data_IF_237476787687
#
_entry.id   IF_237476787687
#
_cell.length_a   1.000
_cell.length_b   1.000
_cell.length_c   1.000
_cell.angle_alpha   90.00
_cell.angle_beta   90.00
_cell.angle_gamma   90.00
#
_symmetry.space_group_name_H-M   'P 1'
#
loop_
_entity.id
_entity.type
_entity.pdbx_description
1 polymer ?
#
# COMPACT_ATOMS: atom_id res chain seq x y z
N UNK A 1 -41.27 10.45 -53.26
CA UNK A 1 -39.74 9.58 -52.64
C UNK A 1 -39.06 10.20 -52.21
N UNK A 2 -38.79 9.15 -50.56
CA UNK A 2 -38.09 9.95 -49.56
C UNK A 2 -37.00 10.35 -50.20
N UNK A 3 -36.05 11.53 -49.86
CA UNK A 3 -35.27 12.75 -49.91
C UNK A 3 -34.84 11.89 -49.06
N UNK A 4 -33.83 11.28 -49.02
CA UNK A 4 -32.52 10.43 -48.05
C UNK A 4 -31.26 11.70 -47.92
N UNK A 5 -31.34 12.54 -47.18
CA UNK A 5 -30.47 13.31 -47.01
C UNK A 5 -29.05 12.25 -46.65
N UNK A 6 -28.12 12.93 -47.72
CA UNK A 6 -26.64 11.89 -47.34
C UNK A 6 -26.53 13.41 -45.89
N UNK A 7 -26.01 11.91 -44.82
CA UNK A 7 -25.51 12.36 -43.71
C UNK A 7 -23.79 12.62 -43.81
N UNK A 8 -23.46 13.75 -43.88
CA UNK A 8 -22.34 14.60 -43.74
C UNK A 8 -21.26 14.76 -42.41
N UNK A 9 -20.66 14.19 -42.49
CA UNK A 9 -19.78 13.89 -41.12
C UNK A 9 -19.21 15.09 -40.96
N UNK A 10 -19.27 16.24 -39.98
CA UNK A 10 -18.62 17.53 -40.02
C UNK A 10 -17.37 17.14 -38.85
N UNK A 11 -16.29 17.84 -38.84
CA UNK A 11 -15.30 17.60 -37.67
C UNK A 11 -15.49 19.17 -37.09
N UNK A 12 -15.56 18.86 -35.56
CA UNK A 12 -15.15 20.01 -34.54
C UNK A 12 -13.99 20.18 -34.14
N UNK A 13 -13.27 21.48 -34.44
CA UNK A 13 -12.06 21.81 -34.17
C UNK A 13 -12.24 22.44 -32.93
N UNK A 14 -11.40 22.04 -31.69
CA UNK A 14 -11.71 22.84 -30.87
C UNK A 14 -9.93 23.26 -30.42
N UNK A 15 -9.61 24.54 -30.27
CA UNK A 15 -8.03 24.89 -29.66
C UNK A 15 -8.89 25.06 -28.24
N UNK A 16 -7.59 24.87 -27.27
CA UNK A 16 -7.09 24.77 -25.87
C UNK A 16 -6.33 25.20 -25.49
N UNK A 17 -6.16 26.64 -24.37
CA UNK A 17 -5.23 27.06 -23.79
C UNK A 17 -4.44 25.85 -22.94
N UNK A 18 -3.45 25.71 -22.63
CA UNK A 18 -2.72 24.97 -21.61
C UNK A 18 -3.30 25.09 -20.12
N UNK A 19 -4.19 24.23 -19.55
CA UNK A 19 -4.31 24.31 -17.92
C UNK A 19 -3.41 24.48 -16.99
N UNK A 20 -3.03 25.96 -16.77
CA UNK A 20 -2.08 26.11 -15.94
C UNK A 20 -2.35 26.27 -14.03
N UNK A 21 -3.60 25.85 -13.72
CA UNK A 21 -4.24 25.88 -12.98
C UNK A 21 -3.87 24.58 -12.10
N UNK A 22 -4.02 24.56 -10.96
CA UNK A 22 -4.35 23.27 -9.99
C UNK A 22 -5.32 21.95 -10.05
N UNK A 23 -6.44 22.72 -10.71
CA UNK A 23 -7.67 21.81 -10.71
C UNK A 23 -8.45 21.79 -12.45
N UNK A 24 -8.90 20.80 -12.48
CA UNK A 24 -9.81 20.21 -13.64
C UNK A 24 -10.39 21.50 -14.04
N UNK A 25 -10.65 22.17 -15.18
CA UNK A 25 -11.46 22.95 -16.25
C UNK A 25 -12.70 21.90 -16.88
N UNK A 26 -14.04 22.37 -17.04
CA UNK A 26 -14.90 21.84 -17.35
C UNK A 26 -15.81 22.93 -18.27
N UNK A 27 -15.69 22.69 -19.70
CA UNK A 27 -16.79 23.68 -20.44
C UNK A 27 -17.41 22.29 -21.21
N UNK A 28 -18.56 23.13 -21.41
CA UNK A 28 -19.95 23.02 -22.31
C UNK A 28 -19.53 23.59 -23.73
N UNK A 29 -19.79 22.91 -24.50
CA UNK A 29 -19.91 23.51 -25.90
C UNK A 29 -21.59 23.19 -26.34
N UNK A 30 -22.41 24.05 -26.70
CA UNK A 30 -23.28 23.72 -27.35
C UNK A 30 -23.75 24.00 -29.00
N UNK A 31 -24.03 22.48 -29.26
CA UNK A 31 -24.01 22.87 -30.69
C UNK A 31 -25.48 22.60 -31.51
N UNK A 32 -25.82 23.59 -31.94
CA UNK A 32 -27.01 24.08 -32.73
C UNK A 32 -27.15 24.14 -34.35
N UNK A 33 -27.53 23.15 -35.04
CA UNK A 33 -28.41 22.97 -36.36
C UNK A 33 -28.89 24.43 -36.33
N UNK A 34 -28.34 25.24 -37.26
CA UNK A 34 -28.94 26.17 -37.91
C UNK A 34 -30.46 26.32 -39.18
N UNK A 35 -30.69 24.83 -39.40
CA UNK A 35 -31.20 24.42 -40.61
C UNK A 35 -32.69 23.21 -39.55
N UNK A 36 -32.44 23.05 -38.59
CA UNK A 36 -33.05 22.03 -37.76
C UNK A 36 -33.41 22.83 -36.87
N UNK A 37 -34.13 22.35 -35.54
CA UNK A 37 -34.33 22.39 -34.35
C UNK A 37 -33.44 21.31 -33.47
N UNK A 38 -32.48 20.88 -33.98
CA UNK A 38 -31.63 19.85 -33.44
C UNK A 38 -30.54 19.94 -32.39
N UNK A 39 -30.59 20.19 -31.57
CA UNK A 39 -29.00 20.58 -30.44
C UNK A 39 -28.54 19.18 -29.99
N UNK A 40 -27.30 19.82 -29.73
CA UNK A 40 -26.58 19.09 -28.75
C UNK A 40 -25.81 19.43 -28.07
N UNK A 41 -24.83 18.96 -27.19
CA UNK A 41 -24.20 19.17 -26.11
C UNK A 41 -23.06 18.52 -26.20
N UNK A 42 -21.52 18.91 -26.04
CA UNK A 42 -20.45 18.61 -26.08
C UNK A 42 -19.51 18.68 -24.58
N UNK A 43 -19.39 18.27 -23.58
CA UNK A 43 -18.50 18.57 -22.35
C UNK A 43 -17.14 18.35 -22.77
N UNK A 44 -16.75 18.94 -22.46
CA UNK A 44 -14.98 19.28 -22.44
C UNK A 44 -14.39 19.21 -21.40
N UNK A 45 -13.52 18.26 -20.47
CA UNK A 45 -12.96 18.00 -19.72
C UNK A 45 -11.22 18.29 -20.10
N UNK A 46 -11.00 19.18 -19.30
CA UNK A 46 -9.11 19.25 -19.35
C UNK A 46 -8.47 19.17 -17.88
N UNK A 47 -7.67 18.22 -18.06
CA UNK A 47 -6.94 17.92 -16.83
C UNK A 47 -6.11 19.10 -16.37
N UNK A 48 -5.70 19.29 -15.50
CA UNK A 48 -4.22 20.03 -14.90
C UNK A 48 -2.96 19.18 -15.38
N UNK A 49 -2.28 19.76 -15.94
CA UNK A 49 -0.31 19.13 -15.59
C UNK A 49 -0.50 18.22 -14.07
N UNK A 50 -0.19 16.67 -14.27
CA UNK A 50 -0.72 15.93 -13.12
C UNK A 50 0.38 16.30 -11.93
N UNK A 51 0.47 15.95 -11.01
CA UNK A 51 1.18 16.35 -9.47
C UNK A 51 0.66 15.46 -8.81
N UNK A 52 1.45 14.88 -8.01
CA UNK A 52 1.22 13.89 -7.05
C UNK A 52 2.65 13.61 -6.32
N UNK A 53 2.26 13.51 -4.89
CA UNK A 53 3.80 12.86 -4.23
C UNK A 53 3.22 11.67 -2.98
N UNK A 54 3.44 10.67 -3.47
CA UNK A 54 3.15 9.49 -2.81
C UNK A 54 4.17 8.90 -2.04
N UNK A 55 4.54 9.47 -0.88
CA UNK A 55 5.60 9.21 0.02
C UNK A 55 5.38 7.67 0.70
N UNK A 56 4.77 7.51 0.59
CA UNK A 56 4.43 5.51 0.86
C UNK A 56 3.49 5.03 0.58
N UNK A 57 3.76 3.85 0.12
CA UNK A 57 2.80 2.81 -1.20
C UNK A 57 2.44 1.78 0.29
N UNK A 58 2.69 1.57 1.43
CA UNK A 58 2.30 0.88 1.84
C UNK A 58 1.26 1.58 3.49
N UNK A 59 -0.02 1.06 4.05
CA UNK A 59 -1.00 1.05 4.26
C UNK A 59 -0.88 0.43 5.55
N UNK A 60 -0.97 0.98 6.64
CA UNK A 60 -0.87 0.17 7.73
C UNK A 60 -2.26 0.37 9.23
N UNK A 61 -2.96 -0.61 9.34
CA UNK A 61 -3.84 -0.63 10.06
C UNK A 61 -3.95 -1.37 11.45
N UNK A 62 -4.28 -1.36 13.12
CA UNK A 62 -4.07 -2.00 13.72
C UNK A 62 -5.30 -3.10 13.86
N UNK A 63 -5.35 -3.95 14.45
CA UNK A 63 -6.25 -5.38 14.84
C UNK A 63 -7.55 -5.28 14.82
N UNK A 64 -7.81 -3.90 15.62
CA UNK A 64 -9.00 -3.20 16.29
C UNK A 64 -9.59 -2.03 15.54
N UNK A 65 -8.88 -1.27 14.43
CA UNK A 65 -8.94 -0.38 13.61
C UNK A 65 -10.53 -0.22 12.82
N UNK A 66 -10.91 0.32 13.11
CA UNK A 66 -12.58 0.25 11.88
C UNK A 66 -12.80 1.13 11.01
N UNK A 67 -11.51 2.19 10.97
CA UNK A 67 -12.29 2.84 9.68
C UNK A 67 -10.17 3.40 9.73
N UNK A 68 -9.61 2.98 8.57
CA UNK A 68 -8.30 3.76 7.96
C UNK A 68 -8.46 5.18 6.77
N UNK A 69 -8.05 6.62 7.17
CA UNK A 69 -7.68 7.31 6.25
C UNK A 69 -6.38 7.49 5.49
N UNK A 70 -6.30 7.59 4.60
CA UNK A 70 -4.95 8.08 3.94
C UNK A 70 -5.29 8.82 2.73
N UNK A 71 -4.28 9.89 3.03
CA UNK A 71 -4.16 11.42 1.92
C UNK A 71 -2.61 11.80 1.47
N UNK A 72 -2.86 12.13 0.39
CA UNK A 72 -1.31 12.50 -0.31
C UNK A 72 -1.48 13.65 -1.30
N UNK A 73 -0.68 14.30 -1.39
CA UNK A 73 -0.53 15.42 -2.47
C UNK A 73 -0.99 15.22 -3.83
N UNK A 74 -2.23 15.41 -4.53
CA UNK A 74 -2.49 14.98 -5.56
C UNK A 74 -3.51 16.37 -6.50
N UNK A 75 -3.31 16.46 -7.39
CA UNK A 75 -4.28 17.48 -8.26
C UNK A 75 -5.42 16.45 -9.32
N UNK A 76 -5.39 15.23 -9.46
CA UNK A 76 -6.15 14.74 -10.21
C UNK A 76 -6.95 13.25 -9.71
N UNK A 77 -8.11 13.27 -10.47
CA UNK A 77 -8.73 12.09 -8.90
C UNK A 77 -8.24 10.82 -9.91
N UNK A 78 -8.15 9.26 -9.02
CA UNK A 78 -7.92 8.54 -9.48
C UNK A 78 -9.18 7.61 -8.53
N UNK A 79 -9.69 6.00 -9.34
CA UNK A 79 -10.26 5.47 -9.40
C UNK A 79 -9.34 4.33 -8.57
N UNK A 80 -9.93 3.78 -6.99
CA UNK A 80 -9.07 2.90 -5.79
C UNK A 80 -10.03 1.35 -6.63
N UNK A 81 -8.74 0.75 -7.18
CA UNK A 81 -9.02 -0.94 -7.40
C UNK A 81 -8.40 -1.79 -6.79
N UNK A 82 -9.21 -2.75 -6.10
CA UNK A 82 -8.31 -3.94 -5.57
C UNK A 82 -8.40 -4.72 -6.94
N UNK A 83 -6.98 -5.48 -5.82
CA UNK A 83 -6.36 -6.83 -7.28
C UNK A 83 -7.25 -7.57 -6.94
N UNK A 84 -7.77 -8.02 -5.90
CA UNK A 84 -8.78 -9.30 -5.29
C UNK A 84 -10.19 -8.91 -5.97
N UNK A 85 -10.78 -9.58 -6.52
CA UNK A 85 -12.24 -9.05 -6.68
C UNK A 85 -13.43 -9.43 -5.41
N UNK A 86 -12.62 -9.99 -4.50
CA UNK A 86 -13.43 -9.99 -3.00
C UNK A 86 -12.61 -9.95 -2.32
N UNK A 87 -12.35 -8.77 -1.13
CA UNK A 87 -11.60 -8.74 0.17
C UNK A 87 -12.56 -8.63 1.28
N UNK A 88 -13.04 -9.68 2.18
CA UNK A 88 -14.05 -9.71 2.78
C UNK A 88 -13.78 -9.01 3.92
N UNK A 89 -12.21 -8.77 4.47
CA UNK A 89 -12.16 -7.64 6.03
C UNK A 89 -11.77 -5.62 5.47
N UNK A 90 -11.78 -5.39 4.10
CA UNK A 90 -11.51 -4.02 3.75
C UNK A 90 -12.59 -3.59 2.85
N UNK A 91 -13.20 -2.38 2.86
CA UNK A 91 -13.94 -1.50 1.89
C UNK A 91 -13.68 -0.43 1.73
N UNK A 92 -14.05 -0.22 0.59
CA UNK A 92 -13.57 1.79 -0.16
C UNK A 92 -14.87 2.16 0.62
N UNK A 93 -14.75 3.18 1.57
CA UNK A 93 -16.06 3.63 2.04
C UNK A 93 -16.36 5.18 0.95
N UNK A 94 -15.15 5.59 0.88
CA UNK A 94 -14.87 7.21 0.28
C UNK A 94 -13.51 7.29 -0.44
N UNK A 95 -13.79 8.04 -1.62
CA UNK A 95 -12.60 9.24 -1.80
C UNK A 95 -12.83 10.66 -2.40
N UNK A 96 -12.19 11.47 -1.99
CA UNK A 96 -12.02 12.83 -2.17
C UNK A 96 -10.88 13.33 -3.10
N UNK A 97 -11.16 13.93 -3.82
CA UNK A 97 -10.16 15.10 -4.55
C UNK A 97 -10.14 16.31 -4.37
N UNK A 98 -9.93 17.16 -3.15
CA UNK A 98 -10.25 18.44 -2.68
C UNK A 98 -8.84 19.00 -2.52
N UNK A 99 -8.65 20.58 -2.61
CA UNK A 99 -7.36 21.52 -2.60
C UNK A 99 -6.25 20.85 -2.34
N UNK A 100 -5.63 19.96 -3.93
CA UNK A 100 -4.66 19.57 -4.13
C UNK A 100 -4.53 18.36 -3.06
N UNK A 101 -5.17 17.40 -2.39
CA UNK A 101 -5.26 16.44 -1.91
C UNK A 101 -6.25 15.58 -1.97
N UNK A 102 -5.52 14.20 -2.43
CA UNK A 102 -6.22 12.71 -2.70
C UNK A 102 -6.22 11.86 -1.40
N UNK A 103 -7.54 11.86 -0.96
CA UNK A 103 -7.94 10.80 0.41
C UNK A 103 -8.72 9.85 0.12
N UNK A 104 -8.94 9.07 0.49
CA UNK A 104 -9.07 7.60 0.53
C UNK A 104 -9.58 7.34 2.50
N UNK A 105 -10.81 7.05 1.93
CA UNK A 105 -11.57 6.22 3.49
C UNK A 105 -11.65 5.05 3.28
N UNK A 106 -11.11 3.81 4.43
CA UNK A 106 -11.34 2.18 3.83
C UNK A 106 -11.93 2.09 5.34
N UNK A 107 -13.08 1.37 4.96
CA UNK A 107 -13.97 0.85 6.20
C UNK A 107 -13.24 -0.99 6.44
N UNK A 108 -12.94 -1.14 7.98
CA UNK A 108 -12.21 -2.01 8.45
C UNK A 108 -13.03 -3.39 9.22
N UNK A 109 -13.42 -4.34 9.01
CA UNK A 109 -13.82 -5.40 10.05
C UNK A 109 -12.38 -5.52 11.12
N UNK A 110 -12.42 -5.98 12.15
CA UNK A 110 -11.25 -6.09 13.18
C UNK A 110 -10.94 -7.62 12.62
N UNK A 111 -9.61 -7.54 12.91
CA UNK A 111 -9.09 -9.15 12.52
C UNK A 111 -8.80 -10.14 14.02
N UNK A 112 -9.21 -10.55 13.95
CA UNK A 112 -9.55 -11.79 15.37
C UNK A 112 -8.48 -12.98 14.64
N UNK A 113 -7.96 -13.05 13.60
CA UNK A 113 -7.05 -14.37 12.96
C UNK A 113 -5.44 -13.76 13.73
N UNK A 114 -5.16 -14.62 13.63
CA UNK A 114 -3.48 -15.10 14.23
C UNK A 114 -2.69 -14.49 13.43
N UNK A 115 -2.94 -13.86 11.97
CA UNK A 115 -2.24 -13.78 10.96
C UNK A 115 -2.79 -12.34 10.37
N UNK A 116 -2.04 -11.23 9.94
CA UNK A 116 -2.32 -9.90 8.96
C UNK A 116 -2.76 -10.46 8.20
N UNK A 117 -4.31 -9.91 8.08
CA UNK A 117 -4.96 -9.02 6.66
C UNK A 117 -4.27 -8.74 5.82
N UNK A 118 -3.59 -9.47 4.61
CA UNK A 118 -3.19 -7.92 3.31
C UNK A 118 -3.91 -8.60 1.94
N UNK A 119 -4.18 -6.76 1.37
CA UNK A 119 -4.03 -6.89 -0.23
C UNK A 119 -3.69 -6.11 -0.76
N UNK A 120 -3.58 -6.17 -1.76
CA UNK A 120 -2.60 -4.61 -2.98
C UNK A 120 -4.50 -4.39 -3.93
N UNK A 121 -4.15 -3.25 -3.91
CA UNK A 121 -4.72 -2.15 -4.52
C UNK A 121 -4.21 -1.17 -5.27
N UNK A 122 -4.81 -0.75 -6.63
CA UNK A 122 -3.80 0.44 -7.54
C UNK A 122 -5.32 1.46 -7.69
N UNK A 123 -4.39 2.92 -7.63
CA UNK A 123 -4.93 3.54 -7.92
C UNK A 123 -4.71 4.02 -9.74
N UNK A 124 -5.84 4.16 -9.92
CA UNK A 124 -5.57 3.81 -11.52
C UNK A 124 -6.11 5.53 -12.19
N UNK A 125 -6.07 6.42 -13.07
CA UNK A 125 -6.48 7.12 -14.14
C UNK A 125 -6.78 6.63 -15.14
N UNK A 126 -7.90 6.29 -15.31
CA UNK A 126 -7.78 5.61 -16.96
C UNK A 126 -7.54 6.62 -17.90
N UNK A 127 -7.53 7.78 -17.77
CA UNK A 127 -7.52 9.21 -19.10
C UNK A 127 -6.48 9.66 -19.19
N UNK A 128 -5.54 9.41 -18.01
CA UNK A 128 -3.84 9.74 -18.43
C UNK A 128 -3.27 8.10 -18.35
N UNK A 129 -3.90 7.27 -18.07
CA UNK A 129 -3.33 6.00 -18.30
C UNK A 129 -1.99 5.42 -17.01
N UNK A 130 -2.51 6.39 -15.89
CA UNK A 130 -1.63 6.07 -14.59
C UNK A 130 -2.20 5.04 -13.93
N UNK A 131 -1.61 4.46 -13.21
CA UNK A 131 -1.57 3.34 -12.07
C UNK A 131 -0.19 3.21 -11.33
N UNK A 132 -0.84 3.32 -10.01
CA UNK A 132 -0.08 3.65 -8.70
C UNK A 132 -0.30 2.21 -7.78
N UNK A 133 0.73 0.77 -7.72
CA UNK A 133 0.57 -0.26 -6.71
C UNK A 133 0.31 0.69 -5.16
N UNK A 134 -0.62 0.12 -4.36
CA UNK A 134 -0.42 0.17 -2.67
C UNK A 134 -0.69 -1.33 -2.13
N UNK A 135 -0.10 -1.10 -1.28
CA UNK A 135 -0.54 -2.38 -0.20
C UNK A 135 -1.15 -2.27 0.98
N UNK A 136 -2.15 -2.90 1.62
CA UNK A 136 -2.93 -2.60 2.76
C UNK A 136 -2.74 -3.86 3.42
N UNK A 137 -2.11 -3.46 5.10
CA UNK A 137 -1.91 -4.39 5.61
C UNK A 137 -2.69 -4.12 7.45
N UNK A 138 -3.13 -5.10 7.81
CA UNK A 138 -4.22 -5.26 8.72
C UNK A 138 -3.41 -6.28 10.12
N UNK A 139 -2.68 -5.70 11.18
CA UNK A 139 -2.29 -6.32 12.43
C UNK A 139 -3.46 -7.64 12.52
N UNK A 140 -2.47 -8.44 13.06
CA UNK A 140 -3.26 -9.12 14.11
C UNK A 140 -3.48 -8.92 15.58
N UNK A 141 -4.17 -9.46 16.58
CA UNK A 141 -3.87 -8.84 18.19
C UNK A 141 -3.02 -9.52 18.38
N UNK A 142 -1.87 -8.78 18.78
CA UNK A 142 -0.42 -9.12 19.38
C UNK A 142 -0.76 -9.93 20.81
N UNK A 143 -0.21 -10.95 21.29
CA UNK A 143 -0.33 -10.70 22.56
C UNK A 143 0.51 -9.88 23.48
N UNK A 144 -0.02 -9.89 24.70
CA UNK A 144 0.47 -8.43 25.47
C UNK A 144 2.21 -8.71 25.33
N UNK A 145 2.97 -8.08 25.25
CA UNK A 145 4.70 -8.22 25.44
C UNK A 145 5.19 -8.22 24.58
N UNK A 146 6.41 -8.03 24.88
CA UNK A 146 8.20 -8.40 24.56
C UNK A 146 8.63 -9.44 22.99
N UNK A 147 6.65 -10.32 23.60
CA UNK A 147 7.67 -11.80 22.47
C UNK A 147 6.39 -12.21 21.41
N UNK A 148 6.29 -12.23 20.16
CA UNK A 148 5.47 -12.94 19.56
C UNK A 148 6.21 -14.15 19.16
N UNK A 149 5.09 -14.90 19.03
CA UNK A 149 5.67 -16.16 18.06
C UNK A 149 4.97 -16.28 16.81
N UNK A 150 5.19 -16.34 16.08
CA UNK A 150 4.57 -16.03 14.52
C UNK A 150 4.00 -17.46 13.81
N UNK A 151 5.39 -18.05 13.79
CA UNK A 151 5.01 -19.14 13.41
C UNK A 151 5.92 -20.22 13.76
N UNK A 152 5.20 -21.67 14.64
CA UNK A 152 5.60 -22.82 14.84
C UNK A 152 6.13 -23.80 13.79
N UNK A 153 6.93 -24.43 13.98
CA UNK A 153 7.44 -25.36 13.44
C UNK A 153 6.16 -26.42 12.97
N UNK A 154 5.53 -26.66 12.04
CA UNK A 154 4.32 -27.59 11.83
C UNK A 154 4.74 -29.29 11.50
N UNK A 155 6.25 -29.37 11.57
CA UNK A 155 6.82 -30.66 10.73
C UNK A 155 6.40 -31.72 11.57
N UNK A 156 5.23 -32.82 11.39
CA UNK A 156 4.76 -34.05 12.17
C UNK A 156 5.89 -35.07 11.84
N UNK A 157 6.48 -35.54 12.54
CA UNK A 157 7.42 -36.62 12.56
C UNK A 157 6.84 -37.69 12.25
N UNK A 158 7.06 -38.82 11.66
CA UNK A 158 6.34 -39.81 10.66
C UNK A 158 6.93 -41.01 11.70
N UNK A 159 7.80 -40.71 12.41
CA UNK A 159 9.13 -41.00 13.41
C UNK A 159 8.74 -41.15 15.01
N UNK A 160 7.51 -40.86 15.37
CA UNK A 160 7.46 -39.86 16.62
C UNK A 160 8.17 -41.25 17.54
N UNK A 161 8.71 -42.39 17.55
CA UNK A 161 9.08 -42.79 18.20
C UNK A 161 11.04 -42.46 18.07
N UNK A 162 11.52 -41.66 17.51
CA UNK A 162 12.86 -41.46 17.05
C UNK A 162 13.07 -40.43 18.18
N UNK A 163 13.93 -40.68 19.02
CA UNK A 163 14.66 -39.62 20.17
C UNK A 163 14.06 -38.19 19.73
N UNK A 164 14.23 -37.38 20.51
CA UNK A 164 13.80 -35.45 20.42
C UNK A 164 15.26 -35.02 19.82
N UNK A 165 16.57 -35.48 19.83
CA UNK A 165 17.66 -34.79 19.30
C UNK A 165 17.38 -34.89 17.68
N UNK A 166 16.72 -35.95 17.03
CA UNK A 166 16.84 -36.41 15.98
C UNK A 166 15.55 -35.67 15.17
N UNK A 167 14.72 -35.01 15.83
CA UNK A 167 13.56 -33.74 15.45
C UNK A 167 14.02 -32.05 15.13
N UNK A 168 15.18 -31.74 14.34
CA UNK A 168 15.81 -31.10 13.98
C UNK A 168 14.52 -29.72 13.39
N UNK A 169 14.23 -28.98 14.65
CA UNK A 169 13.71 -27.75 14.41
C UNK A 169 14.21 -26.74 14.81
N UNK A 170 14.07 -26.02 13.85
CA UNK A 170 14.95 -24.27 13.83
C UNK A 170 14.02 -23.13 14.66
N UNK A 171 14.53 -22.22 15.42
CA UNK A 171 13.73 -21.03 15.66
C UNK A 171 14.57 -19.82 14.91
N UNK A 172 14.15 -19.04 14.13
CA UNK A 172 15.13 -18.06 13.74
C UNK A 172 14.36 -16.68 14.82
N UNK A 173 14.94 -15.99 15.81
CA UNK A 173 14.69 -15.18 16.27
C UNK A 173 14.79 -13.76 15.48
N UNK A 174 13.54 -12.85 15.23
CA UNK A 174 13.85 -11.78 14.70
C UNK A 174 14.00 -10.20 15.51
N UNK A 175 14.86 -9.82 15.85
CA UNK A 175 15.41 -9.07 16.76
C UNK A 175 15.41 -7.93 15.73
N UNK A 176 14.47 -6.36 16.16
CA UNK A 176 14.59 -5.16 15.48
C UNK A 176 15.55 -4.32 16.33
N UNK A 177 16.21 -3.65 15.66
CA UNK A 177 17.21 -2.31 16.11
C UNK A 177 16.74 -1.04 15.65
N UNK A 178 16.37 -0.10 16.00
CA UNK A 178 16.16 1.36 14.97
C UNK A 178 14.80 1.19 15.35
N UNK A 179 13.66 0.88 16.25
CA UNK A 179 12.52 0.87 16.14
C UNK A 179 11.87 0.96 17.41
N UNK A 180 11.02 3.09 17.67
CA UNK A 180 10.72 3.21 18.61
C UNK A 180 9.28 2.13 19.02
N UNK A 181 9.25 2.78 20.36
CA UNK A 181 7.86 2.18 21.10
C UNK A 181 6.90 2.36 20.05
N UNK A 182 6.67 3.38 19.54
CA UNK A 182 5.48 4.16 18.54
C UNK A 182 5.14 2.87 17.48
N UNK A 183 6.47 2.49 16.56
CA UNK A 183 6.43 2.05 15.75
C UNK A 183 6.57 0.82 15.93
N UNK A 184 6.92 0.03 16.94
CA UNK A 184 6.42 -1.21 17.46
C UNK A 184 4.70 -1.40 17.55
N UNK A 185 4.26 -0.11 18.69
CA UNK A 185 2.59 -0.29 18.65
C UNK A 185 2.04 -0.23 17.85
N UNK A 186 2.73 0.12 16.32
CA UNK A 186 1.77 0.27 15.11
C UNK A 186 1.59 -0.79 14.07
N UNK A 187 2.79 -1.67 14.86
CA UNK A 187 2.95 -2.68 13.77
C UNK A 187 4.00 -2.73 12.76
N UNK A 188 4.71 -1.51 12.74
CA UNK A 188 5.88 -1.48 11.58
C UNK A 188 6.82 -2.63 11.83
N UNK A 189 6.97 -2.70 12.70
CA UNK A 189 8.17 -4.22 13.12
C UNK A 189 7.55 -5.49 12.64
N UNK A 190 6.43 -5.29 13.13
CA UNK A 190 6.52 -6.75 12.56
C UNK A 190 5.78 -6.98 11.12
N UNK A 191 5.36 -6.42 10.68
CA UNK A 191 5.22 -6.11 9.44
C UNK A 191 6.78 -6.61 8.96
N UNK A 192 8.04 -5.33 8.93
CA UNK A 192 8.94 -6.10 8.19
C UNK A 192 9.95 -7.35 8.76
N UNK A 193 9.06 -8.04 9.73
CA UNK A 193 9.67 -9.11 9.86
C UNK A 193 8.96 -9.95 9.47
N UNK A 194 7.56 -10.36 8.92
CA UNK A 194 6.64 -10.94 8.30
C UNK A 194 7.35 -10.44 6.89
N UNK A 195 8.03 -9.74 6.07
CA UNK A 195 8.55 -9.75 4.79
C UNK A 195 9.68 -10.05 4.62
N UNK A 196 10.36 -10.03 5.51
CA UNK A 196 11.99 -11.19 6.35
C UNK A 196 11.78 -12.66 5.80
N UNK A 197 10.66 -13.02 7.00
CA UNK A 197 10.41 -14.28 6.86
C UNK A 197 10.05 -14.94 5.59
N UNK A 198 8.72 -13.79 5.07
CA UNK A 198 8.40 -14.88 3.32
C UNK A 198 9.42 -14.44 2.26
N UNK A 199 10.28 -13.70 2.86
CA UNK A 199 11.65 -13.71 2.27
C UNK A 199 12.64 -15.17 2.34
N UNK A 200 12.77 -15.08 2.95
CA UNK A 200 13.69 -16.52 3.63
C UNK A 200 12.61 -17.64 3.23
N UNK A 201 11.66 -18.22 3.81
CA UNK A 201 10.75 -19.02 3.06
C UNK A 201 10.55 -19.41 1.37
N UNK A 202 10.77 -18.24 0.87
CA UNK A 202 10.88 -18.13 -0.98
C UNK A 202 11.78 -18.60 -1.49
N UNK A 203 13.40 -18.67 -0.97
CA UNK A 203 14.50 -19.19 -1.28
C UNK A 203 14.74 -20.43 -0.28
N UNK A 204 15.72 -21.52 -1.74
CA UNK A 204 15.77 -22.58 -0.96
C UNK A 204 17.24 -22.53 -0.08
N UNK A 205 17.37 -23.29 1.18
CA UNK A 205 16.61 -24.57 0.87
C UNK A 205 15.52 -24.09 2.04
N UNK A 206 15.67 -22.97 2.45
CA UNK A 206 14.13 -22.92 3.27
C UNK A 206 12.66 -23.07 2.92
N UNK A 207 12.50 -22.82 1.87
CA UNK A 207 11.44 -22.75 0.77
C UNK A 207 11.17 -25.32 1.37
N UNK A 208 11.90 -25.41 1.21
CA UNK A 208 11.90 -27.28 0.76
C UNK A 208 11.57 -27.33 2.25
N UNK A 209 11.97 -27.25 3.42
CA UNK A 209 12.03 -27.41 4.74
C UNK A 209 11.11 -26.41 5.86
N UNK A 210 10.38 -25.57 4.84
CA UNK A 210 9.57 -24.70 5.69
C UNK A 210 9.06 -24.90 7.17
N UNK A 211 8.33 -26.56 6.98
CA UNK A 211 7.65 -26.56 7.90
C UNK A 211 8.76 -27.06 9.38
N UNK A 212 10.20 -27.26 9.14
CA UNK A 212 10.73 -27.23 10.43
C UNK A 212 11.27 -25.90 10.91
N UNK A 213 10.76 -24.63 10.05
CA UNK A 213 11.27 -23.48 10.72
C UNK A 213 10.07 -23.05 11.49
N UNK A 214 10.63 -22.41 12.69
CA UNK A 214 9.34 -21.54 13.13
C UNK A 214 10.60 -19.87 13.42
N UNK A 215 9.56 -18.92 13.63
CA UNK A 215 9.77 -17.00 13.80
C UNK A 215 9.24 -17.14 14.62
N UNK A 216 10.22 -16.25 15.63
CA UNK A 216 9.64 -15.79 17.08
C UNK A 216 10.19 -14.09 16.94
N UNK A 217 9.29 -13.14 16.86
CA UNK A 217 9.60 -11.76 17.06
C UNK A 217 9.89 -11.34 18.40
N UNK A 218 10.88 -10.73 18.62
CA UNK A 218 11.03 -9.64 19.86
C UNK A 218 10.88 -8.32 19.38
N UNK A 219 10.51 -7.58 20.32
CA UNK A 219 10.08 -6.23 20.06
C UNK A 219 11.02 -6.01 21.24
N UNK A 220 11.70 -5.35 20.71
CA UNK A 220 13.13 -4.63 21.40
C UNK A 220 12.96 -2.34 21.10
N UNK A 221 12.15 -2.00 22.11
CA UNK A 221 12.45 -0.70 22.30
C UNK A 221 13.47 0.09 22.12
N UNK A 222 14.12 0.99 21.27
CA UNK A 222 14.88 1.62 20.62
C UNK A 222 14.49 3.36 21.00
N UNK A 223 15.46 3.81 21.49
CA UNK A 223 15.06 5.46 21.77
C UNK A 223 14.52 6.51 20.87
N UNK A 224 15.22 6.44 20.02
CA UNK A 224 15.30 6.64 18.24
C UNK A 224 15.04 5.98 17.25
N UNK A 225 14.40 5.77 15.91
CA UNK A 225 13.74 5.41 14.99
C UNK A 225 15.37 5.33 13.52
N UNK A 226 15.40 4.35 13.10
CA UNK A 226 16.49 4.02 12.42
C UNK A 226 17.89 3.39 12.69
N UNK A 227 18.67 4.03 11.95
CA UNK A 227 20.02 3.25 11.69
C UNK A 227 21.11 4.28 12.04
N UNK A 228 22.55 4.29 12.76
CA UNK A 228 23.67 5.09 12.63
C UNK A 228 24.21 4.72 11.47
N UNK A 229 24.38 6.12 10.64
CA UNK A 229 25.05 5.90 9.33
C UNK A 229 26.09 7.48 9.37
N UNK A 230 27.39 6.60 9.41
CA UNK A 230 28.53 7.27 9.70
C UNK A 230 28.61 8.20 8.06
N UNK A 231 28.61 7.38 7.10
CA UNK A 231 28.92 7.85 5.95
C UNK A 231 27.86 8.39 5.00
N UNK A 232 26.93 9.07 5.85
CA UNK A 232 25.30 9.74 4.84
C UNK A 232 25.60 9.99 4.16
N UNK A 233 25.81 10.08 2.49
CA UNK A 233 26.03 10.49 1.51
C UNK A 233 25.12 11.86 1.14
N UNK A 234 24.51 12.36 2.09
CA UNK A 234 23.32 13.01 1.45
C UNK A 234 22.86 13.81 3.24
N UNK A 235 23.84 14.77 3.50
CA UNK A 235 23.29 15.56 4.86
C UNK A 235 24.66 15.43 6.07
N UNK A 236 25.52 14.54 5.91
CA UNK A 236 26.59 14.18 6.75
C UNK A 236 26.37 13.14 8.30
N UNK A 237 27.48 12.59 8.48
CA UNK A 237 26.79 11.71 9.61
C UNK A 237 25.95 11.82 10.35
N UNK A 238 24.48 10.51 10.54
CA UNK A 238 23.65 10.54 11.16
C UNK A 238 23.77 9.69 12.56
N UNK A 239 23.95 10.09 13.58
CA UNK A 239 23.72 9.28 15.01
C UNK A 239 22.55 8.78 15.55
N UNK A 240 22.27 7.58 15.67
CA UNK A 240 21.02 7.26 16.15
C UNK A 240 21.06 6.57 17.28
N UNK A 241 20.21 6.87 18.24
CA UNK A 241 20.19 6.38 19.53
C UNK A 241 19.59 4.90 19.49
N UNK A 242 20.32 3.88 19.00
CA UNK A 242 19.17 2.52 18.90
C UNK A 242 19.55 1.44 20.43
N UNK A 243 18.79 0.89 20.36
CA UNK A 243 18.91 -0.33 21.96
C UNK A 243 20.21 -1.15 21.35
N UNK A 244 20.44 -1.67 20.36
CA UNK A 244 21.66 -2.27 20.10
C UNK A 244 22.83 -1.27 19.58
N UNK A 245 22.32 -0.54 19.42
CA UNK A 245 23.77 0.46 18.38
C UNK A 245 24.52 -0.23 16.81
N UNK A 246 23.41 -0.70 16.89
CA UNK A 246 23.51 -0.66 15.18
C UNK A 246 24.13 0.79 14.31
N UNK A 247 24.81 0.34 13.39
CA UNK A 247 25.47 1.23 12.42
C UNK A 247 25.81 0.80 11.39
N UNK A 248 25.59 1.60 10.37
CA UNK A 248 25.21 1.05 8.85
C UNK A 248 26.84 2.11 8.15
N UNK A 249 27.62 1.10 8.07
CA UNK A 249 29.32 1.14 7.41
C UNK A 249 28.99 0.91 5.74
N UNK A 250 29.75 1.58 4.70
CA UNK A 250 29.52 1.27 3.46
C UNK A 250 31.34 0.93 3.83
N UNK A 251 31.15 -0.90 3.20
CA UNK A 251 32.92 -1.44 2.77
C UNK A 251 33.33 -1.08 1.67
#
# INVERSE_FOLDING_TARGET
APVTKAVTDRNLALTLTVNNSNVIREAIVYLKDTQSNLNDTLKVTQYPEPKWKLDNDKLFAKYDMTELTHSFECNIPFDVVFDEEEVSWVTLKETKNEDGQFKMVFKLEPNTGEFFNRTKLHLKNKVLGLSFPLSLSQMYKTYDGHTVIWKKPTYDDPFASVPDFQRITFNFILIGDGFTKEEIESGVYDLYCQEAMEGMESLEPFKTYSERFGFILLHAESAESGCTDYNATYGGPKVVDTRFKCSYDEF
#
